data_IF_235004331100
#
_entry.id   IF_235004331100
#
_cell.length_a   1.000
_cell.length_b   1.000
_cell.length_c   1.000
_cell.angle_alpha   90.00
_cell.angle_beta   90.00
_cell.angle_gamma   90.00
#
_symmetry.space_group_name_H-M   'P 1'
#
loop_
_entity.id
_entity.type
_entity.pdbx_description
1 polymer ?
#
# COMPACT_ATOMS: atom_id res chain seq x y z
N UNK A 1 -2.99 -18.91 3.78
CA UNK A 1 -2.39 -18.11 4.49
C UNK A 1 -2.75 -17.11 4.03
N UNK A 2 -3.17 -15.97 4.84
CA UNK A 2 -3.40 -14.56 4.38
C UNK A 2 -2.43 -13.77 4.68
N UNK A 3 -1.87 -13.05 3.47
CA UNK A 3 -0.60 -12.21 3.33
C UNK A 3 -1.01 -10.84 3.86
N UNK A 4 -0.52 -10.61 4.55
CA UNK A 4 -1.21 -9.65 5.80
C UNK A 4 -0.18 -8.30 4.84
N UNK A 5 -0.15 -6.94 4.13
CA UNK A 5 0.01 -6.42 3.58
C UNK A 5 1.09 -5.55 4.34
N UNK A 6 0.55 -5.28 5.44
CA UNK A 6 1.64 -4.95 6.77
C UNK A 6 1.67 -5.76 8.09
N UNK A 7 2.62 -5.77 8.53
CA UNK A 7 2.92 -5.86 10.10
C UNK A 7 3.19 -5.24 10.82
N UNK A 8 2.83 -4.79 12.39
CA UNK A 8 3.15 -3.84 13.31
C UNK A 8 2.78 -3.52 14.44
N UNK A 9 3.00 -2.83 15.17
CA UNK A 9 2.50 -2.65 16.51
C UNK A 9 3.03 -1.06 17.05
N UNK A 10 1.65 -0.78 17.44
CA UNK A 10 1.26 0.61 18.31
C UNK A 10 2.35 1.32 19.39
N UNK A 11 2.94 1.91 19.60
CA UNK A 11 3.51 3.03 20.60
C UNK A 11 2.63 3.71 21.41
N UNK A 12 2.37 3.26 22.39
CA UNK A 12 1.36 4.73 23.27
C UNK A 12 2.51 5.81 23.82
N UNK A 13 2.07 6.98 24.16
CA UNK A 13 2.60 8.03 24.13
C UNK A 13 2.41 8.17 25.68
N UNK A 14 3.34 8.00 26.88
CA UNK A 14 3.53 8.01 28.31
C UNK A 14 3.01 9.67 28.36
N UNK A 15 3.04 10.21 28.18
CA UNK A 15 2.68 11.72 28.58
C UNK A 15 1.29 12.46 27.83
N UNK A 16 1.04 11.67 26.37
CA UNK A 16 0.11 12.26 25.34
C UNK A 16 -1.10 10.82 25.19
N UNK A 17 -1.99 10.60 26.38
CA UNK A 17 -2.61 9.41 26.08
C UNK A 17 -3.64 9.44 24.97
N UNK A 18 -3.72 10.44 24.13
CA UNK A 18 -4.05 10.24 22.79
C UNK A 18 -3.47 10.33 22.21
N UNK A 19 -2.27 10.19 21.82
CA UNK A 19 -1.34 9.64 20.83
C UNK A 19 -0.70 8.38 20.68
N UNK A 20 -0.70 8.10 19.50
CA UNK A 20 -0.30 6.73 19.37
C UNK A 20 0.69 7.08 17.97
N UNK A 21 1.92 6.18 18.62
CA UNK A 21 3.12 6.00 16.55
C UNK A 21 2.50 4.62 16.34
N UNK A 22 2.58 4.44 15.37
CA UNK A 22 2.43 3.12 14.25
C UNK A 22 3.57 2.61 14.08
N UNK A 23 4.64 1.46 14.67
CA UNK A 23 5.86 1.22 13.89
C UNK A 23 5.03 0.16 12.96
N UNK A 24 5.97 -0.26 11.61
CA UNK A 24 5.34 -1.12 10.64
C UNK A 24 6.62 -1.52 10.93
N UNK A 25 6.60 -3.46 11.52
CA UNK A 25 7.66 -4.05 10.99
C UNK A 25 8.36 -4.82 9.63
N UNK A 26 7.00 -5.15 8.80
CA UNK A 26 7.13 -5.36 7.14
C UNK A 26 5.85 -4.67 6.60
N UNK A 27 6.51 -4.23 5.56
CA UNK A 27 5.66 -3.58 4.91
C UNK A 27 5.57 -4.00 2.97
N UNK A 28 4.86 -4.62 3.20
CA UNK A 28 4.38 -4.89 1.85
C UNK A 28 3.62 -3.40 0.96
N UNK A 29 4.43 -2.51 0.27
CA UNK A 29 4.31 -1.39 -0.11
C UNK A 29 3.48 -0.42 0.25
N UNK A 30 4.38 0.19 1.29
CA UNK A 30 3.63 1.42 2.44
C UNK A 30 2.81 2.78 1.20
N UNK A 31 3.32 2.39 -0.60
CA UNK A 31 2.30 3.34 -0.84
C UNK A 31 0.77 3.06 -1.29
N UNK A 32 1.12 2.07 -0.79
CA UNK A 32 -0.67 1.10 -0.88
C UNK A 32 -1.73 2.21 0.09
N UNK A 33 -0.93 2.52 1.20
CA UNK A 33 -1.41 3.35 2.17
C UNK A 33 -1.74 5.01 2.24
N UNK A 34 -0.85 5.27 0.77
CA UNK A 34 -1.34 6.66 0.26
C UNK A 34 -2.90 7.29 -0.77
N UNK A 35 -3.20 8.16 -0.39
CA UNK A 35 -4.22 8.46 -1.44
C UNK A 35 -4.37 8.08 -2.61
N UNK A 36 -5.35 7.50 -3.26
CA UNK A 36 -5.13 7.28 -4.38
C UNK A 36 -4.52 7.28 -5.60
N UNK A 37 -5.01 8.87 -5.97
CA UNK A 37 -3.62 9.64 -7.13
C UNK A 37 -2.22 9.43 -6.82
N UNK A 38 -1.81 9.55 -5.53
CA UNK A 38 -0.28 9.20 -5.21
C UNK A 38 0.09 7.86 -5.83
N UNK A 39 -0.42 7.14 -5.19
CA UNK A 39 -0.57 5.61 -5.64
C UNK A 39 -0.02 5.13 -6.45
N UNK A 40 -1.20 5.20 -7.59
CA UNK A 40 -0.89 5.38 -9.27
C UNK A 40 0.31 5.76 -9.48
N UNK A 41 0.23 7.06 -9.34
CA UNK A 41 1.51 7.65 -10.13
C UNK A 41 2.68 6.82 -9.58
N UNK A 42 2.55 6.77 -8.06
CA UNK A 42 3.91 5.84 -7.83
C UNK A 42 4.24 4.25 -8.69
N UNK A 43 3.13 3.96 -8.52
CA UNK A 43 2.90 2.31 -9.43
C UNK A 43 3.72 2.64 -11.04
N UNK A 44 2.61 3.76 -11.48
CA UNK A 44 3.41 3.89 -13.00
C UNK A 44 4.58 3.92 -13.06
N UNK A 45 5.58 4.44 -12.23
CA UNK A 45 6.82 5.33 -12.20
C UNK A 45 7.99 4.00 -11.59
N UNK A 46 7.09 3.76 -10.74
CA UNK A 46 7.94 2.01 -10.47
C UNK A 46 8.27 0.90 -11.59
N UNK A 47 6.88 0.73 -12.29
CA UNK A 47 6.28 -0.18 -13.43
C UNK A 47 7.78 0.35 -14.94
N UNK A 48 7.74 1.82 -14.86
CA UNK A 48 8.48 2.10 -15.52
C UNK A 48 10.07 1.96 -15.15
N UNK A 49 10.29 2.16 -14.29
CA UNK A 49 11.64 1.01 -14.11
C UNK A 49 12.08 0.03 -13.81
N UNK A 50 11.10 -0.50 -13.24
CA UNK A 50 11.48 -2.21 -13.15
C UNK A 50 9.94 -2.87 -13.69
N UNK A 51 9.79 -2.86 -14.81
CA UNK A 51 8.95 -3.37 -15.96
C UNK A 51 8.44 -4.77 -15.42
N UNK A 52 7.25 -4.83 -14.99
CA UNK A 52 6.59 -6.48 -14.97
C UNK A 52 6.52 -6.48 -13.32
N UNK A 53 7.89 -6.26 -12.81
CA UNK A 53 7.77 -6.87 -10.96
C UNK A 53 6.37 -6.02 -10.69
N UNK A 54 5.50 -5.38 -10.71
CA UNK A 54 4.16 -4.75 -10.23
C UNK A 54 3.58 -6.17 -10.33
N UNK A 55 3.46 -6.71 -11.61
CA UNK A 55 2.70 -7.57 -12.45
C UNK A 55 2.64 -8.99 -11.25
N UNK A 56 4.03 -9.42 -11.49
CA UNK A 56 4.63 -10.10 -10.45
C UNK A 56 3.66 -10.61 -9.08
N UNK A 57 3.65 -9.42 -8.60
CA UNK A 57 3.35 -9.32 -7.34
C UNK A 57 1.74 -8.95 -7.09
N UNK A 58 1.04 -9.31 -8.19
CA UNK A 58 -0.57 -9.15 -8.51
C UNK A 58 -0.89 -7.57 -8.52
N UNK A 59 -0.40 -6.78 -8.86
CA UNK A 59 -0.50 -5.52 -9.34
C UNK A 59 -0.18 -5.06 -10.55
N UNK A 60 -1.60 -5.56 -11.86
CA UNK A 60 -1.27 -5.73 -12.92
C UNK A 60 -1.75 -4.10 -13.45
N UNK A 61 -1.34 -3.86 -14.94
CA UNK A 61 -1.10 -2.49 -15.61
C UNK A 61 -2.73 -2.00 -15.23
N UNK A 62 -3.89 -2.90 -15.43
CA UNK A 62 -5.08 -2.09 -14.95
C UNK A 62 -5.21 -1.27 -13.61
N UNK A 63 -4.57 -1.97 -12.83
CA UNK A 63 -5.06 -1.87 -11.46
C UNK A 63 -4.41 0.08 -11.19
N UNK A 64 -3.83 0.03 -11.98
CA UNK A 64 -3.07 1.63 -11.44
C UNK A 64 -3.13 2.60 -12.95
N UNK A 65 -4.43 2.06 -13.33
CA UNK A 65 -5.06 2.68 -14.65
C UNK A 65 -5.39 4.11 -14.27
N UNK A 66 -6.54 4.05 -13.28
CA UNK A 66 -7.05 5.34 -12.61
C UNK A 66 -7.38 5.34 -10.90
N UNK A 67 -8.38 5.81 -10.54
CA UNK A 67 -8.24 5.76 -8.95
C UNK A 67 -9.54 4.78 -8.63
N UNK A 68 -10.63 4.59 -9.79
CA UNK A 68 -11.67 3.93 -9.29
C UNK A 68 -11.35 2.37 -9.49
N UNK A 69 -10.52 2.03 -10.41
CA UNK A 69 -9.61 0.81 -10.86
C UNK A 69 -8.85 0.45 -9.46
N UNK A 70 -8.01 1.27 -8.99
CA UNK A 70 -7.15 1.06 -8.02
C UNK A 70 -7.82 0.55 -6.54
N UNK A 71 -8.94 1.65 -6.58
CA UNK A 71 -9.55 1.33 -5.20
C UNK A 71 -10.96 -0.26 -5.33
N UNK A 72 -11.26 -0.45 -6.77
CA UNK A 72 -11.93 -1.56 -7.04
C UNK A 72 -11.10 -2.76 -6.73
N UNK A 73 -9.26 -2.76 -6.80
CA UNK A 73 -9.03 -3.46 -6.60
C UNK A 73 -8.57 -3.97 -5.06
N UNK A 74 -8.28 -2.60 -5.01
CA UNK A 74 -8.30 -2.99 -3.01
C UNK A 74 -8.99 -3.29 -1.76
N UNK A 75 -10.56 -3.45 -3.18
CA UNK A 75 -11.39 -3.36 -1.82
C UNK A 75 -11.60 -5.22 -1.88
N UNK A 76 -10.70 -5.95 -3.17
CA UNK A 76 -10.95 -7.14 -3.25
C UNK A 76 -10.18 -8.04 -2.68
N UNK A 77 -8.77 -7.48 -2.15
CA UNK A 77 -7.94 -8.01 -1.19
C UNK A 77 -8.46 -8.05 0.31
N UNK A 78 -9.48 -7.45 0.54
CA UNK A 78 -10.24 -8.23 2.02
C UNK A 78 -11.17 -9.07 1.94
#
# INVERSE_FOLDING_TARGET
MPRALVTGHLEGDATLPTLSTLHLDDTAALWLLAPPHKAIAWAATYDRAYPEALADLGIAPEVYADAHAWTTWLNRQK
#
